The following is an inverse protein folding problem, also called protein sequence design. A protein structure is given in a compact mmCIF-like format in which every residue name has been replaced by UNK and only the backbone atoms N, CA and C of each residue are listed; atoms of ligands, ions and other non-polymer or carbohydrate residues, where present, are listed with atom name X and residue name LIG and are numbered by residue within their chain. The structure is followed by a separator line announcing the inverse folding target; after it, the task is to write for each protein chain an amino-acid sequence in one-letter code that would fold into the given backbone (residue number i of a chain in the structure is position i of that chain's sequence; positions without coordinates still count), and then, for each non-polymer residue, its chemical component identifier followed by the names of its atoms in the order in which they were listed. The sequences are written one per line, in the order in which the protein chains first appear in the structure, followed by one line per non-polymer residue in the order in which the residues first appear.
data_IF_937704635958
#
_entry.id   IF_937704635958
#
_cell.length_a   1.000
_cell.length_b   1.000
_cell.length_c   1.000
_cell.angle_alpha   90.00
_cell.angle_beta   90.00
_cell.angle_gamma   90.00
#
_symmetry.space_group_name_H-M   'P 1'
#
loop_
_entity.id
_entity.type
_entity.pdbx_description
1 polymer ?
#
# COMPACT_ATOMS: atom_id res chain seq x y z
N UNK A 1 -9.91 0.73 2.21
CA UNK A 1 -9.41 -0.69 1.65
C UNK A 1 -8.04 -1.00 1.75
N UNK A 2 -7.54 -2.02 2.85
CA UNK A 2 -6.17 -2.54 2.84
C UNK A 2 -5.90 -2.95 1.27
N UNK A 3 -4.81 -2.78 1.03
CA UNK A 3 -3.24 -3.40 -0.11
C UNK A 3 -2.65 -3.61 0.31
N UNK A 4 -1.97 -4.86 -0.62
CA UNK A 4 -0.50 -5.18 -0.27
C UNK A 4 0.29 -4.58 -0.84
N UNK A 5 1.37 -4.49 -0.52
CA UNK A 5 2.49 -3.65 -0.96
C UNK A 5 3.93 -4.38 -0.38
N UNK A 6 4.96 -4.48 -1.10
CA UNK A 6 6.37 -5.15 -0.56
C UNK A 6 7.15 -4.65 -0.11
N UNK A 7 7.77 -4.73 0.76
CA UNK A 7 8.83 -3.59 1.18
C UNK A 7 9.87 -4.06 0.49
N UNK A 8 10.50 -2.70 -0.52
CA UNK A 8 11.80 -2.98 -1.25
C UNK A 8 13.37 -3.26 -0.40
N UNK A 9 12.95 -3.25 1.31
CA UNK A 9 14.14 -3.58 1.89
C UNK A 9 14.44 -5.17 2.15
N UNK A 10 13.64 -5.43 2.82
CA UNK A 10 13.27 -6.79 3.46
C UNK A 10 12.19 -8.07 2.48
N UNK A 11 12.13 -7.50 1.62
CA UNK A 11 11.10 -8.52 0.57
C UNK A 11 9.62 -8.58 1.45
N UNK A 12 9.04 -8.05 2.38
CA UNK A 12 8.26 -8.35 3.57
C UNK A 12 6.81 -7.52 2.93
N UNK A 13 5.68 -8.33 3.09
CA UNK A 13 4.40 -7.99 2.60
C UNK A 13 3.69 -7.34 3.83
N UNK A 14 3.46 -5.82 3.36
CA UNK A 14 2.67 -5.07 4.35
C UNK A 14 1.40 -4.43 4.25
N UNK A 15 0.36 -4.65 4.82
CA UNK A 15 -1.05 -4.40 4.60
C UNK A 15 -1.22 -2.83 4.85
N UNK A 16 -1.36 -2.15 3.83
CA UNK A 16 -1.60 -0.47 3.98
C UNK A 16 -3.63 -0.33 3.84
N UNK A 17 -3.55 0.73 4.58
CA UNK A 17 -4.95 1.33 4.13
C UNK A 17 -4.84 2.75 3.74
N UNK A 18 -5.41 2.20 2.39
CA UNK A 18 -5.93 3.37 1.13
C UNK A 18 -7.05 3.97 1.00
N UNK A 19 -7.33 4.99 1.80
CA UNK A 19 -8.74 5.54 1.66
C UNK A 19 -9.42 5.74 0.33
N UNK A 20 -10.41 6.17 0.50
CA UNK A 20 -11.49 5.71 -1.05
C UNK A 20 -11.52 7.70 -1.44
N UNK A 21 -10.89 8.21 -2.55
CA UNK A 21 -11.22 9.25 -3.09
C UNK A 21 -12.37 9.18 -3.93
N UNK A 22 -13.56 8.43 -4.69
CA UNK A 22 -14.26 8.73 -4.90
C UNK A 22 -16.15 8.23 -4.43
N UNK A 23 -16.56 8.93 -4.51
CA UNK A 23 -17.96 8.54 -3.99
C UNK A 23 -18.58 7.33 -5.27
N UNK A 24 -18.33 7.90 -6.42
CA UNK A 24 -18.68 6.71 -7.10
C UNK A 24 -17.07 6.35 -7.89
N UNK A 25 -17.12 4.63 -7.93
CA UNK A 25 -15.37 4.23 -8.89
C UNK A 25 -14.96 3.61 -7.70
N UNK A 26 -13.91 2.77 -8.38
CA UNK A 26 -13.13 1.99 -6.97
C UNK A 26 -11.59 2.75 -7.05
N UNK A 27 -11.43 4.13 -6.66
CA UNK A 27 -10.32 5.15 -6.97
C UNK A 27 -9.74 4.92 -5.36
N UNK A 28 -8.83 4.81 -4.66
CA UNK A 28 -8.08 5.19 -3.62
C UNK A 28 -6.73 5.80 -3.66
N UNK A 29 -6.59 6.33 -2.89
CA UNK A 29 -5.46 7.62 -2.28
C UNK A 29 -4.44 6.47 -2.48
N UNK A 30 -3.16 7.11 -3.09
CA UNK A 30 -1.95 6.21 -3.26
C UNK A 30 -0.65 7.05 -1.54
N UNK A 31 -0.58 6.29 -0.85
CA UNK A 31 0.15 7.34 0.26
C UNK A 31 1.42 7.40 -0.05
N UNK A 32 1.78 7.07 -1.43
CA UNK A 32 3.36 7.14 -1.77
C UNK A 32 4.33 7.04 -0.91
N UNK A 33 4.40 6.61 -0.14
CA UNK A 33 5.47 5.99 0.95
C UNK A 33 4.49 5.06 2.20
N UNK A 34 5.17 4.07 2.64
CA UNK A 34 4.51 3.25 3.87
C UNK A 34 5.79 2.94 4.85
N UNK A 35 5.31 2.48 5.87
CA UNK A 35 6.17 1.90 6.97
C UNK A 35 6.16 0.51 6.93
N UNK A 36 7.37 0.04 6.66
CA UNK A 36 7.78 -1.70 6.70
C UNK A 36 7.48 -2.10 8.27
N UNK A 37 5.91 -2.64 8.62
CA UNK A 37 6.00 -3.28 9.89
C UNK A 37 7.16 -4.24 10.47
N UNK A 38 7.87 -4.32 9.80
CA UNK A 38 8.57 -5.99 9.94
C UNK A 38 10.17 -5.18 10.59
N UNK A 39 10.81 -4.55 9.39
CA UNK A 39 12.18 -3.93 9.38
C UNK A 39 12.13 -2.35 9.88
N UNK A 40 10.87 -1.78 10.20
CA UNK A 40 10.72 -0.36 10.06
C UNK A 40 11.45 0.64 9.21
N UNK A 41 11.36 0.30 8.00
CA UNK A 41 12.51 1.01 6.81
C UNK A 41 10.66 1.96 6.40
N UNK A 42 11.03 2.78 5.85
CA UNK A 42 10.15 3.29 4.76
C UNK A 42 10.69 3.48 3.41
N UNK A 43 9.24 2.56 2.66
CA UNK A 43 9.36 2.26 1.50
C UNK A 43 8.11 2.87 0.44
N UNK A 44 8.61 3.15 -0.50
CA UNK A 44 7.70 4.07 -1.75
C UNK A 44 6.85 2.59 -2.09
N UNK A 45 5.13 3.27 -2.57
CA UNK A 45 4.61 2.70 -3.19
C UNK A 45 4.68 1.99 -4.63
N UNK A 46 4.15 0.96 -5.23
CA UNK A 46 4.94 0.35 -6.50
C UNK A 46 3.49 1.22 -7.19
N UNK A 47 3.83 1.37 -8.77
CA UNK A 47 2.94 1.43 -9.55
C UNK A 47 2.00 0.96 -9.87
N UNK A 48 0.64 1.56 -10.08
CA UNK A 48 -0.81 0.58 -9.64
C UNK A 48 -0.91 -0.18 -11.27
N UNK A 49 -1.75 -1.34 -11.17
CA UNK A 49 -2.76 -1.41 -10.08
C UNK A 49 -2.40 -2.02 -9.04
N UNK A 50 -2.96 -2.18 -7.95
CA UNK A 50 -2.14 -2.52 -6.75
C UNK A 50 -3.28 -4.10 -5.78
N UNK A 51 -2.75 -4.94 -5.69
CA UNK A 51 -2.87 -6.16 -4.88
C UNK A 51 -4.02 -5.90 -4.10
N UNK A 52 -5.39 -6.08 -3.99
CA UNK A 52 -6.01 -5.91 -2.34
C UNK A 52 -5.34 -6.70 -1.53
N UNK A 53 -5.66 -6.23 -0.17
CA UNK A 53 -5.78 -7.11 0.56
C UNK A 53 -6.89 -7.78 1.28
N UNK A 54 -7.14 -9.35 1.44
CA UNK A 54 -8.15 -10.03 1.53
C UNK A 54 -8.56 -9.67 3.14
#
# INVERSE_FOLDING_TARGET
MNFLFVCGWCDEECVVFCPRTAFWGNRFEDPEEFECWSCGGTSTTPYSPWTPAD
#
